data_IF_590688805832
#
_entry.id   IF_590688805832
#
_cell.length_a   1.000
_cell.length_b   1.000
_cell.length_c   1.000
_cell.angle_alpha   90.00
_cell.angle_beta   90.00
_cell.angle_gamma   90.00
#
_symmetry.space_group_name_H-M   'P 1'
#
loop_
_entity.id
_entity.type
_entity.pdbx_description
1 polymer ?
#
# COMPACT_ATOMS: atom_id res chain seq x y z
N UNK A 1 -24.64 16.62 -0.18
CA UNK A 1 -23.45 16.13 -0.98
C UNK A 1 -22.30 16.51 -0.46
N UNK A 2 -22.03 17.06 -0.41
CA UNK A 2 -20.51 17.64 0.04
C UNK A 2 -19.91 16.79 1.11
N UNK A 3 -20.29 16.28 1.95
CA UNK A 3 -19.85 15.25 3.00
C UNK A 3 -19.07 14.22 2.26
N UNK A 4 -19.95 13.89 1.50
CA UNK A 4 -19.30 12.83 0.80
C UNK A 4 -18.27 12.69 -0.35
N UNK A 5 -18.30 13.65 -0.62
CA UNK A 5 -16.69 14.91 -1.46
C UNK A 5 -15.55 14.77 -0.85
N UNK A 6 -15.42 15.26 0.39
CA UNK A 6 -14.71 15.43 1.19
C UNK A 6 -14.83 13.98 2.05
N UNK A 7 -15.03 13.53 2.30
CA UNK A 7 -14.81 11.64 2.79
C UNK A 7 -13.63 11.16 1.54
N UNK A 8 -14.49 10.94 0.71
CA UNK A 8 -14.05 10.49 -0.49
C UNK A 8 -12.54 10.83 -0.72
N UNK A 9 -12.06 12.42 -0.68
CA UNK A 9 -10.93 12.86 -1.11
C UNK A 9 -9.98 12.19 0.20
N UNK A 10 -10.57 12.65 1.55
CA UNK A 10 -9.85 11.95 2.42
C UNK A 10 -9.20 10.26 2.50
N UNK A 11 -10.43 9.75 1.53
CA UNK A 11 -9.76 8.04 1.58
C UNK A 11 -8.71 8.10 0.98
N UNK A 12 -9.11 8.53 -0.18
CA UNK A 12 -8.05 8.44 -1.59
C UNK A 12 -6.36 9.29 -1.35
N UNK A 13 -6.38 10.51 -0.47
CA UNK A 13 -5.12 10.85 0.03
C UNK A 13 -4.58 10.08 0.75
N UNK A 14 -5.39 9.36 2.18
CA UNK A 14 -5.17 8.31 3.03
C UNK A 14 -4.12 6.86 2.15
N UNK A 15 -5.03 6.85 1.20
CA UNK A 15 -4.28 5.38 0.05
C UNK A 15 -3.60 5.87 -0.66
N UNK A 16 -3.01 7.05 -1.17
CA UNK A 16 -1.50 7.63 -1.85
C UNK A 16 -0.75 7.36 -0.61
N UNK A 17 -0.79 8.30 0.56
CA UNK A 17 -0.01 8.07 1.73
C UNK A 17 0.90 6.85 2.04
N UNK A 18 -0.21 5.38 1.94
CA UNK A 18 -0.19 4.16 2.62
C UNK A 18 0.71 3.89 1.16
N UNK A 19 0.41 4.29 -0.36
CA UNK A 19 1.21 3.67 -0.98
C UNK A 19 2.69 4.02 -0.81
N UNK A 20 3.09 5.31 -0.43
CA UNK A 20 4.17 5.88 -0.25
C UNK A 20 5.02 5.18 0.90
N UNK A 21 4.49 4.74 1.74
CA UNK A 21 5.02 4.29 2.97
C UNK A 21 5.31 3.06 2.46
N UNK A 22 4.54 2.10 1.54
CA UNK A 22 4.71 1.10 1.59
C UNK A 22 5.78 0.46 0.55
N UNK A 23 5.65 1.38 -0.60
CA UNK A 23 6.79 1.51 -1.48
C UNK A 23 8.42 2.02 -1.02
N UNK A 24 8.14 3.25 0.03
CA UNK A 24 9.19 3.28 0.87
C UNK A 24 9.80 1.87 1.53
N UNK A 25 8.70 1.39 2.60
CA UNK A 25 9.36 0.32 3.28
C UNK A 25 9.56 -1.15 2.76
N UNK A 26 9.40 -1.22 1.56
CA UNK A 26 9.78 -2.31 0.82
C UNK A 26 11.08 -2.20 0.13
N UNK A 27 11.33 -0.86 -0.30
CA UNK A 27 12.88 -0.28 -0.53
C UNK A 27 13.53 -0.67 0.54
N UNK A 28 13.14 -0.04 1.45
CA UNK A 28 14.09 -0.13 2.69
C UNK A 28 14.52 -1.88 3.07
N UNK A 29 13.54 -2.45 3.16
CA UNK A 29 13.61 -4.27 3.07
C UNK A 29 14.81 -5.07 2.14
N UNK A 30 15.00 -4.07 0.69
CA UNK A 30 15.79 -4.56 0.10
C UNK A 30 17.11 -4.25 0.41
N UNK A 31 17.24 -2.66 1.27
CA UNK A 31 18.60 -2.32 1.66
C UNK A 31 18.79 -0.76 1.21
N UNK A 32 19.08 0.10 2.13
CA UNK A 32 18.91 1.28 2.10
C UNK A 32 19.67 1.99 0.29
N UNK A 33 21.17 1.34 -0.25
CA UNK A 33 21.82 1.53 -0.98
C UNK A 33 20.58 1.67 -2.46
N UNK A 34 19.46 0.22 -2.40
CA UNK A 34 19.05 0.04 -3.11
C UNK A 34 17.49 0.70 -3.53
N UNK A 35 17.62 1.43 -1.80
CA UNK A 35 15.85 2.90 -1.84
C UNK A 35 16.64 3.61 -2.48
N UNK A 36 17.89 4.53 -2.45
CA UNK A 36 18.28 5.65 -2.53
C UNK A 36 18.84 5.88 -4.33
N UNK A 37 18.90 4.56 -5.10
CA UNK A 37 19.31 4.27 -6.27
C UNK A 37 17.72 4.09 -7.08
N UNK A 38 17.24 3.28 -6.49
CA UNK A 38 15.92 3.50 -7.11
C UNK A 38 15.28 4.72 -6.84
N UNK A 39 15.26 5.53 -6.01
CA UNK A 39 14.45 7.02 -6.02
C UNK A 39 15.25 8.28 -7.15
N UNK A 40 16.80 7.95 -6.57
CA UNK A 40 17.25 8.58 -7.84
C UNK A 40 17.17 8.64 -9.46
N UNK A 41 16.70 6.88 -9.79
CA UNK A 41 16.33 6.72 -10.81
C UNK A 41 15.30 7.68 -11.08
N UNK A 42 14.24 7.23 -10.18
CA UNK A 42 12.50 8.35 -10.54
C UNK A 42 12.66 9.43 -11.29
N UNK A 43 13.57 10.05 -9.93
CA UNK A 43 13.74 11.65 -9.85
C UNK A 43 14.80 11.92 -11.10
N UNK A 44 15.35 11.41 -11.97
CA UNK A 44 16.34 11.47 -13.15
C UNK A 44 15.30 11.24 -14.34
N UNK A 45 14.36 10.41 -14.33
CA UNK A 45 12.92 10.94 -15.13
C UNK A 45 11.82 11.33 -14.80
N UNK A 46 12.01 11.58 -14.11
CA UNK A 46 11.03 13.16 -13.85
C UNK A 46 9.95 13.07 -12.76
N UNK A 47 9.86 11.88 -11.81
CA UNK A 47 9.10 11.14 -11.09
C UNK A 47 9.30 11.70 -9.50
N UNK A 48 9.57 12.78 -9.20
CA UNK A 48 9.40 12.98 -7.46
C UNK A 48 9.16 12.09 -6.53
N UNK A 49 9.57 11.79 -5.28
CA UNK A 49 9.05 10.79 -4.44
C UNK A 49 7.56 11.49 -4.42
N UNK A 50 7.26 12.91 -3.94
CA UNK A 50 6.24 13.07 -3.13
C UNK A 50 5.23 12.38 -4.28
N UNK A 51 5.48 12.38 -5.74
CA UNK A 51 4.06 12.12 -6.63
C UNK A 51 3.98 10.60 -7.23
N UNK A 52 5.06 10.01 -6.55
CA UNK A 52 5.45 8.20 -6.94
C UNK A 52 3.39 7.57 -6.28
N UNK A 53 2.91 8.34 -5.77
CA UNK A 53 1.41 7.44 -5.12
C UNK A 53 0.36 7.96 -6.38
N UNK A 54 0.75 9.04 -6.85
CA UNK A 54 -0.45 9.30 -8.19
C UNK A 54 -0.16 8.97 -9.71
N UNK A 55 1.44 8.66 -9.72
CA UNK A 55 2.32 8.60 -10.58
C UNK A 55 2.82 7.21 -10.82
N UNK A 56 1.63 6.19 -9.66
CA UNK A 56 2.24 4.82 -9.63
C UNK A 56 2.68 3.87 -11.06
N UNK A 57 1.56 3.75 -11.90
CA UNK A 57 1.57 3.21 -13.48
C UNK A 57 3.28 3.66 -13.81
N UNK A 58 3.20 4.87 -13.72
CA UNK A 58 4.61 5.79 -14.74
C UNK A 58 5.69 5.25 -13.83
N UNK A 59 5.72 4.69 -12.90
CA UNK A 59 6.96 4.75 -11.51
C UNK A 59 6.49 2.93 -11.95
N UNK A 60 5.80 1.82 -12.12
CA UNK A 60 6.15 0.65 -12.74
C UNK A 60 6.77 0.90 -14.10
N UNK A 61 6.27 1.29 -15.21
CA UNK A 61 6.92 1.66 -16.16
C UNK A 61 8.45 1.80 -16.71
N UNK A 62 8.76 2.56 -15.53
CA UNK A 62 9.86 3.82 -15.52
C UNK A 62 10.78 2.22 -14.82
N UNK A 63 10.76 1.81 -13.64
CA UNK A 63 11.59 0.71 -13.06
C UNK A 63 11.69 -0.54 -13.95
N UNK A 64 10.47 -1.12 -14.87
CA UNK A 64 10.76 -2.26 -15.69
C UNK A 64 11.51 -1.51 -16.77
N UNK A 65 11.39 -0.90 -17.65
CA UNK A 65 12.52 -0.02 -18.50
C UNK A 65 13.83 -0.33 -17.63
N UNK A 66 14.31 0.01 -16.53
CA UNK A 66 15.43 0.07 -15.61
C UNK A 66 16.22 -1.02 -15.18
N UNK A 67 15.14 -1.40 -14.79
CA UNK A 67 15.72 -2.70 -13.70
C UNK A 67 15.41 -3.95 -14.43
N UNK A 68 14.61 -4.06 -15.47
CA UNK A 68 13.89 -5.13 -16.57
C UNK A 68 12.89 -5.79 -15.85
N UNK A 69 12.46 -7.39 -15.39
CA UNK A 69 11.68 -8.19 -14.73
C UNK A 69 11.86 -8.30 -13.40
N UNK A 70 13.23 -7.79 -12.85
CA UNK A 70 13.51 -7.84 -11.00
C UNK A 70 12.37 -6.72 -10.67
N UNK A 71 12.16 -5.54 -11.43
CA UNK A 71 11.58 -4.37 -10.97
C UNK A 71 9.99 -4.84 -10.39
N UNK A 72 9.13 -6.11 -11.29
CA UNK A 72 8.34 -6.54 -10.60
C UNK A 72 8.29 -6.84 -9.46
N UNK A 73 9.44 -7.26 -8.82
CA UNK A 73 9.49 -7.70 -7.39
C UNK A 73 9.06 -6.57 -6.20
N UNK A 74 9.66 -4.96 -6.31
CA UNK A 74 9.10 -4.11 -5.90
C UNK A 74 7.65 -4.18 -5.95
N UNK A 75 7.23 -3.58 -7.25
CA UNK A 75 5.87 -4.11 -7.37
C UNK A 75 5.11 -4.48 -6.60
N UNK A 76 5.02 -5.97 -6.69
CA UNK A 76 4.87 -6.94 -6.09
C UNK A 76 4.70 -7.07 -4.35
N UNK A 77 6.01 -6.62 -4.19
CA UNK A 77 6.16 -6.49 -2.51
C UNK A 77 5.28 -5.29 -2.10
N UNK A 78 5.28 -3.98 -2.57
CA UNK A 78 4.67 -2.79 -2.59
C UNK A 78 3.06 -3.29 -2.75
N UNK A 79 2.72 -4.21 -3.12
CA UNK A 79 1.01 -4.38 -3.38
C UNK A 79 0.55 -5.66 -2.35
N UNK A 80 1.60 -6.29 -1.87
CA UNK A 80 1.26 -6.72 -0.96
C UNK A 80 0.84 -6.66 0.48
N UNK A 81 2.02 -5.60 0.62
CA UNK A 81 2.13 -4.74 1.75
C UNK A 81 0.95 -3.68 2.11
N UNK A 82 0.56 -3.76 1.03
CA UNK A 82 -0.55 -2.16 1.14
C UNK A 82 -1.62 -3.10 1.43
N UNK A 83 -1.93 -4.48 0.45
CA UNK A 83 -3.06 -5.20 1.16
C UNK A 83 -3.26 -5.49 2.70
N UNK A 84 -1.94 -6.05 3.02
CA UNK A 84 -1.65 -6.33 4.62
C UNK A 84 -2.26 -4.96 5.38
N UNK A 85 -1.62 -3.39 5.24
CA UNK A 85 -2.13 -2.35 5.72
C UNK A 85 -3.57 -2.27 5.54
N UNK A 86 -4.46 -2.82 4.96
CA UNK A 86 -5.79 -2.41 5.05
C UNK A 86 -6.24 -3.63 5.71
N UNK A 87 -5.98 -4.85 6.12
CA UNK A 87 -6.43 -5.94 6.04
C UNK A 87 -6.81 -6.55 5.58
N UNK A 88 -6.52 -6.57 4.29
CA UNK A 88 -6.87 -7.36 2.96
C UNK A 88 -6.24 -8.73 2.70
N UNK A 89 -7.05 -9.73 2.13
CA UNK A 89 -6.43 -10.66 2.05
C UNK A 89 -5.78 -10.70 0.66
N UNK A 90 -4.67 -11.08 0.38
CA UNK A 90 -3.92 -10.93 -0.91
C UNK A 90 -4.37 -12.53 -1.89
N UNK A 91 -5.10 -11.96 -2.71
CA UNK A 91 -5.69 -12.98 -3.25
C UNK A 91 -4.87 -13.06 -5.20
N UNK A 92 -3.52 -12.64 -5.04
CA UNK A 92 -3.11 -12.48 -6.04
C UNK A 92 -2.06 -12.91 -6.18
N UNK A 93 -1.25 -13.50 -6.93
CA UNK A 93 -0.05 -14.09 -7.86
C UNK A 93 0.94 -13.20 -8.26
N UNK A 94 2.24 -13.57 -8.39
CA UNK A 94 3.46 -12.59 -8.85
C UNK A 94 3.15 -12.26 -10.56
N UNK A 95 2.05 -13.32 -11.18
CA UNK A 95 1.74 -13.18 -12.61
C UNK A 95 0.54 -12.08 -12.57
N UNK A 96 -0.20 -11.77 -11.88
CA UNK A 96 -0.78 -10.83 -12.34
C UNK A 96 -0.84 -9.82 -12.66
N UNK A 97 -2.35 -9.08 -13.17
CA UNK A 97 -2.13 -7.65 -13.54
C UNK A 97 -2.31 -6.81 -12.09
N UNK A 98 -0.90 -6.33 -11.94
CA UNK A 98 -0.58 -5.56 -10.38
C UNK A 98 -1.33 -4.55 -10.45
N UNK A 99 -1.49 -3.51 -11.61
CA UNK A 99 -1.85 -2.41 -11.62
C UNK A 99 -3.52 -2.15 -11.62
N UNK A 100 -4.38 -3.70 -11.68
CA UNK A 100 -5.84 -4.04 -11.61
C UNK A 100 -6.15 -4.21 -10.27
N UNK A 101 -4.87 -4.96 -9.17
CA UNK A 101 -5.12 -4.93 -8.51
C UNK A 101 -5.22 -3.69 -7.23
N UNK A 102 -4.31 -3.65 -7.61
CA UNK A 102 -4.21 -1.39 -7.15
C UNK A 102 -5.80 -1.14 -6.77
N UNK A 103 -6.17 -0.88 -8.61
CA UNK A 103 -7.02 -0.11 -8.62
C UNK A 103 -8.41 -0.83 -8.16
N UNK A 104 -8.28 -1.96 -8.17
CA UNK A 104 -9.20 -2.64 -6.85
C UNK A 104 -9.40 -2.66 -5.91
N UNK A 105 -8.21 -2.20 -5.10
CA UNK A 105 -7.71 -2.19 -3.93
C UNK A 105 -8.24 -0.71 -3.76
N UNK A 106 -8.10 0.38 -3.81
CA UNK A 106 -8.14 1.91 -3.69
C UNK A 106 -9.67 1.77 -4.11
N UNK A 107 -10.32 1.30 -5.07
CA UNK A 107 -12.01 0.81 -4.70
C UNK A 107 -12.98 0.70 -3.41
N UNK A 108 -12.31 -0.44 -3.16
CA UNK A 108 -12.87 -0.87 -1.77
C UNK A 108 -12.61 -0.17 -1.10
N UNK A 109 -11.32 0.50 -0.89
CA UNK A 109 -11.21 1.33 0.27
C UNK A 109 -11.78 2.55 0.06
N UNK A 110 -12.26 3.02 -0.57
CA UNK A 110 -12.76 4.11 -0.86
C UNK A 110 -14.46 3.77 -0.67
N UNK A 111 -14.92 3.01 -0.98
CA UNK A 111 -16.57 2.69 -1.08
C UNK A 111 -16.42 2.26 0.37
N UNK A 112 -15.93 1.11 0.92
CA UNK A 112 -16.44 0.55 2.59
C UNK A 112 -15.33 1.15 3.36
N UNK A 113 -14.79 2.58 3.17
CA UNK A 113 -13.96 3.86 3.72
C UNK A 113 -13.14 2.87 4.82
N UNK A 114 -12.18 1.75 4.37
CA UNK A 114 -11.21 0.71 5.05
C UNK A 114 -9.77 1.77 5.63
N UNK A 115 -10.08 1.89 6.99
CA UNK A 115 -8.26 2.57 7.39
C UNK A 115 -7.47 1.77 7.19
N UNK A 116 -6.18 2.40 7.10
CA UNK A 116 -5.15 1.31 7.07
C UNK A 116 -4.59 1.16 8.45
N UNK A 117 -4.01 0.05 8.98
CA UNK A 117 -3.20 0.25 10.13
C UNK A 117 -2.32 0.88 10.62
N UNK A 118 -1.68 1.64 9.93
CA UNK A 118 -0.83 2.72 9.78
C UNK A 118 -1.72 4.20 10.70
N UNK A 119 -2.97 4.16 10.10
CA UNK A 119 -3.64 5.64 10.77
C UNK A 119 -4.07 4.88 11.79
N UNK A 120 -4.57 4.28 11.75
CA UNK A 120 -5.36 3.47 13.37
C UNK A 120 -4.65 3.44 14.19
N UNK A 121 -3.20 3.37 14.19
CA UNK A 121 -1.92 3.64 15.39
C UNK A 121 -1.83 4.95 15.82
N UNK A 122 -1.89 5.97 14.67
CA UNK A 122 -1.70 7.37 15.10
C UNK A 122 -2.63 8.36 15.71
N UNK A 123 -4.22 7.43 15.54
CA UNK A 123 -5.14 8.12 16.55
C UNK A 123 -6.10 6.97 16.83
N UNK A 124 -5.80 6.60 18.19
CA UNK A 124 -5.88 5.30 19.19
C UNK A 124 -7.46 5.58 19.31
N UNK A 125 -8.46 6.64 18.92
CA UNK A 125 -9.89 6.51 19.07
C UNK A 125 -10.58 5.64 17.95
N UNK A 126 -9.71 5.47 17.09
CA UNK A 126 -9.97 4.74 15.79
C UNK A 126 -10.28 3.09 16.28
N UNK A 127 -9.29 2.97 17.12
CA UNK A 127 -9.07 1.24 17.20
C UNK A 127 -10.48 0.69 17.85
N UNK A 128 -10.96 1.33 18.22
CA UNK A 128 -12.52 0.46 19.42
C UNK A 128 -14.06 0.13 18.82
N UNK A 129 -13.32 0.03 16.84
CA UNK A 129 -14.70 -0.49 16.72
C UNK A 129 -14.48 -1.26 15.32
N UNK A 130 -13.82 -2.44 16.29
CA UNK A 130 -13.75 -4.27 15.59
C UNK A 130 -13.82 -4.90 16.43
N UNK A 131 -14.81 -6.03 16.41
CA UNK A 131 -15.06 -7.04 17.22
C UNK A 131 -13.46 -7.84 17.25
N UNK A 132 -13.12 -7.29 18.33
CA UNK A 132 -12.03 -8.78 18.81
C UNK A 132 -12.29 -9.99 18.86
N UNK A 133 -12.71 -10.93 17.91
CA UNK A 133 -12.42 -11.68 17.60
C UNK A 133 -11.77 -12.75 19.27
N UNK A 134 -12.52 -12.86 20.54
CA UNK A 134 -11.38 -13.27 21.34
C UNK A 134 -11.22 -14.78 21.02
N UNK A 135 -9.60 -15.47 20.77
CA UNK A 135 -9.01 -16.64 20.77
C UNK A 135 -9.43 -17.25 21.93
N UNK A 136 -9.48 -18.45 21.73
CA UNK A 136 -9.93 -19.96 22.20
C UNK A 136 -8.90 -19.82 23.32
N UNK A 137 -9.03 -19.87 24.58
CA UNK A 137 -8.36 -20.71 25.17
C UNK A 137 -8.47 -22.32 25.66
N UNK A 138 -7.52 -23.40 25.45
CA UNK A 138 -7.57 -24.35 25.60
C UNK A 138 -7.04 -24.69 27.06
N UNK A 139 -8.19 -24.62 27.81
CA UNK A 139 -8.25 -25.36 29.19
C UNK A 139 -7.38 -26.91 29.14
N UNK A 140 -6.58 -27.06 29.75
CA UNK A 140 -6.17 -28.15 29.95
C UNK A 140 -5.65 -28.24 31.66
N UNK A 141 -7.38 -28.96 31.75
CA UNK A 141 -6.94 -29.16 33.29
C UNK A 141 -6.27 -30.89 33.49
N UNK A 142 -5.68 -30.93 34.39
CA UNK A 142 -4.59 -32.06 34.58
C UNK A 142 -6.22 -33.08 35.65
#
# INVERSE_FOLDING_TARGET
MHRNVVLRAAMVATFHDTISYCFRSTLETMGSSVRDVVYDHLRRKGIAESEIPVLFDDVVKVLNESFGGSARVIVYKTLVELYQQYSMRVDFTYQDSLRDHLGLLRERVVVDHIIPKRAQREDPSLEGRLPFVQGFVPSSAR
#
